data_IF_047195423213
#
_entry.id   IF_047195423213
#
_cell.length_a   1.000
_cell.length_b   1.000
_cell.length_c   1.000
_cell.angle_alpha   90.00
_cell.angle_beta   90.00
_cell.angle_gamma   90.00
#
_symmetry.space_group_name_H-M   'P 1'
#
loop_
_entity.id
_entity.type
_entity.pdbx_description
1 polymer ?
#
# COMPACT_ATOMS: atom_id res chain seq x y z
N UNK A 1 -82.05 -17.38 -51.48
CA UNK A 1 -80.76 -18.27 -51.22
C UNK A 1 -79.80 -17.32 -51.22
N UNK A 2 -78.63 -16.94 -50.04
CA UNK A 2 -77.72 -16.20 -50.42
C UNK A 2 -76.99 -16.71 -48.59
N UNK A 3 -75.35 -16.43 -48.92
CA UNK A 3 -74.36 -16.95 -48.35
C UNK A 3 -74.45 -16.21 -46.78
N UNK A 4 -74.08 -17.41 -46.10
CA UNK A 4 -73.72 -16.85 -44.60
C UNK A 4 -71.96 -17.07 -44.79
N UNK A 5 -71.98 -16.31 -43.98
CA UNK A 5 -70.33 -15.43 -43.63
C UNK A 5 -70.05 -15.54 -42.27
N UNK A 6 -69.76 -16.96 -42.23
CA UNK A 6 -68.86 -16.79 -40.78
C UNK A 6 -68.08 -15.83 -40.47
N UNK A 7 -67.80 -15.31 -39.32
CA UNK A 7 -66.51 -14.54 -39.24
C UNK A 7 -66.43 -14.89 -37.31
N UNK A 8 -64.95 -15.45 -38.08
CA UNK A 8 -64.32 -16.02 -36.56
C UNK A 8 -63.37 -14.83 -35.79
N UNK A 9 -63.99 -14.99 -34.87
CA UNK A 9 -63.63 -13.51 -33.37
C UNK A 9 -62.23 -14.05 -32.53
N UNK A 10 -60.82 -13.72 -33.11
CA UNK A 10 -60.17 -14.26 -32.64
C UNK A 10 -59.58 -13.31 -31.18
N UNK A 11 -59.96 -14.06 -29.80
CA UNK A 11 -60.37 -13.56 -28.78
C UNK A 11 -58.85 -13.78 -28.06
N UNK A 12 -57.95 -12.25 -28.64
CA UNK A 12 -56.33 -11.80 -27.68
C UNK A 12 -56.50 -12.02 -26.49
N UNK A 13 -55.76 -13.04 -25.64
CA UNK A 13 -55.60 -13.37 -24.22
C UNK A 13 -54.63 -12.37 -23.67
N UNK A 14 -54.81 -11.25 -23.86
CA UNK A 14 -53.87 -9.93 -22.87
C UNK A 14 -52.99 -10.88 -21.99
N UNK A 15 -51.84 -11.23 -21.54
CA UNK A 15 -51.18 -11.56 -20.31
C UNK A 15 -51.01 -10.36 -19.80
N UNK A 16 -51.19 -9.86 -18.73
CA UNK A 16 -50.83 -8.91 -18.13
C UNK A 16 -49.62 -9.32 -17.22
N UNK A 17 -48.22 -9.00 -17.87
CA UNK A 17 -47.14 -8.95 -16.92
C UNK A 17 -46.89 -7.81 -16.18
N UNK A 18 -47.71 -8.22 -14.61
CA UNK A 18 -47.33 -7.91 -13.54
C UNK A 18 -45.67 -7.21 -13.09
N UNK A 19 -45.22 -5.58 -13.46
CA UNK A 19 -43.96 -5.94 -13.13
C UNK A 19 -43.97 -5.73 -11.39
N UNK A 20 -43.19 -6.81 -10.65
CA UNK A 20 -42.81 -6.23 -9.53
C UNK A 20 -42.35 -4.48 -9.24
N UNK A 21 -42.49 -3.89 -8.23
CA UNK A 21 -41.91 -3.16 -8.01
C UNK A 21 -39.87 -3.19 -8.12
N UNK A 22 -39.60 -2.34 -9.21
CA UNK A 22 -37.60 -2.73 -8.68
C UNK A 22 -37.59 -2.18 -7.44
N UNK A 23 -37.17 -3.09 -6.61
CA UNK A 23 -36.13 -2.56 -5.63
C UNK A 23 -35.12 -1.30 -5.66
N UNK A 24 -36.02 -0.34 -5.27
CA UNK A 24 -35.11 0.93 -5.05
C UNK A 24 -33.80 0.86 -4.60
N UNK A 25 -32.76 1.51 -5.66
CA UNK A 25 -31.36 1.21 -5.07
C UNK A 25 -31.48 2.11 -3.63
N UNK A 26 -30.14 1.59 -2.61
CA UNK A 26 -30.34 2.50 -1.69
C UNK A 26 -29.76 4.53 -1.65
N UNK A 27 -30.53 5.29 -1.68
CA UNK A 27 -30.54 6.80 -1.95
C UNK A 27 -29.18 6.70 -1.25
N UNK A 28 -28.22 7.50 -1.55
CA UNK A 28 -26.98 7.97 -1.05
C UNK A 28 -27.29 8.50 0.38
N UNK A 29 -26.84 8.27 1.72
CA UNK A 29 -27.18 9.23 3.07
C UNK A 29 -26.52 10.09 2.50
N UNK A 30 -27.05 11.55 2.53
CA UNK A 30 -25.99 12.81 2.47
C UNK A 30 -25.29 13.26 3.37
N UNK A 31 -24.79 12.83 4.46
CA UNK A 31 -23.98 13.06 5.28
C UNK A 31 -22.39 12.54 4.87
N UNK A 32 -21.45 12.82 4.31
CA UNK A 32 -20.43 13.01 4.42
C UNK A 32 -19.75 12.79 6.04
N UNK A 33 -18.83 11.80 6.77
CA UNK A 33 -18.73 11.84 8.05
C UNK A 33 -17.47 10.89 8.04
N UNK A 34 -15.74 11.31 8.04
CA UNK A 34 -15.06 12.00 7.84
C UNK A 34 -15.55 13.31 7.07
N UNK A 35 -14.93 14.55 7.94
CA UNK A 35 -15.29 15.39 7.13
C UNK A 35 -15.17 15.25 5.78
N UNK A 36 -15.94 15.83 5.19
CA UNK A 36 -16.37 15.88 3.42
C UNK A 36 -15.97 14.22 3.09
N UNK A 37 -15.96 13.43 3.43
CA UNK A 37 -15.64 11.77 2.87
C UNK A 37 -16.71 11.04 2.94
N UNK A 38 -16.47 10.32 1.57
CA UNK A 38 -17.45 9.54 0.98
C UNK A 38 -17.67 8.35 2.20
N UNK A 39 -18.63 7.60 1.71
CA UNK A 39 -18.61 5.61 2.77
C UNK A 39 -17.93 4.76 1.69
N UNK A 40 -16.96 4.18 2.52
CA UNK A 40 -16.38 3.13 1.79
C UNK A 40 -16.80 1.95 1.66
N UNK A 41 -16.59 1.38 0.25
CA UNK A 41 -17.92 0.02 0.06
C UNK A 41 -17.23 -1.05 0.75
N UNK A 42 -17.73 -2.12 1.22
CA UNK A 42 -17.75 -3.34 2.61
C UNK A 42 -16.40 -3.62 1.29
N UNK A 43 -15.63 -4.20 1.77
CA UNK A 43 -14.18 -4.68 1.36
C UNK A 43 -13.16 -3.69 0.32
N UNK A 44 -13.33 -2.45 0.35
CA UNK A 44 -12.61 -1.65 -0.36
C UNK A 44 -11.24 -1.02 -0.04
N UNK A 45 -11.45 -0.82 1.64
CA UNK A 45 -10.39 -0.76 2.51
C UNK A 45 -9.70 -1.54 3.24
N UNK A 46 -9.44 -2.73 3.12
CA UNK A 46 -9.93 -4.23 3.83
C UNK A 46 -8.87 -4.38 4.93
N UNK A 47 -7.60 -3.63 5.00
CA UNK A 47 -6.74 -3.41 5.80
C UNK A 47 -7.07 -2.98 7.44
N UNK A 48 -8.47 -2.76 7.19
CA UNK A 48 -8.65 -1.36 8.33
C UNK A 48 -9.20 -1.99 9.53
N UNK A 49 -8.50 -1.47 10.50
CA UNK A 49 -9.00 -1.52 11.93
C UNK A 49 -9.51 -0.88 12.90
N UNK A 50 -10.50 -1.19 13.53
CA UNK A 50 -11.40 0.22 14.63
C UNK A 50 -10.87 -0.74 15.53
N UNK A 51 -10.34 0.08 16.83
CA UNK A 51 -9.59 -0.12 18.13
C UNK A 51 -11.01 0.26 19.23
N UNK A 52 -10.76 -0.49 20.08
CA UNK A 52 -11.49 -0.40 21.38
C UNK A 52 -12.16 0.93 22.63
N UNK A 53 -10.76 1.82 21.95
CA UNK A 53 -10.68 2.61 22.45
C UNK A 53 -10.72 4.20 22.28
N UNK A 54 -11.16 4.23 20.98
CA UNK A 54 -11.73 5.30 20.02
C UNK A 54 -10.50 5.78 19.23
N UNK A 55 -9.85 4.55 18.56
CA UNK A 55 -9.03 5.27 17.50
C UNK A 55 -8.47 3.87 16.25
N UNK A 56 -8.61 4.22 14.95
CA UNK A 56 -8.16 3.31 14.42
C UNK A 56 -6.59 2.86 14.37
N UNK A 57 -6.64 1.66 12.85
CA UNK A 57 -5.33 1.09 13.07
C UNK A 57 -5.31 0.41 11.10
N UNK A 58 -4.54 -0.04 11.00
CA UNK A 58 -4.18 -0.73 9.45
C UNK A 58 -3.63 -2.47 10.28
N UNK A 59 -4.05 -3.49 9.77
CA UNK A 59 -3.43 -4.94 9.97
C UNK A 59 -2.24 -4.31 8.87
N UNK A 60 -0.90 -4.65 9.95
CA UNK A 60 0.42 -4.60 8.76
C UNK A 60 0.75 -5.93 8.56
N UNK A 61 0.63 -6.98 9.62
CA UNK A 61 0.64 -8.25 9.39
C UNK A 61 -0.26 -9.64 10.09
N UNK A 62 -0.51 -10.42 9.44
CA UNK A 62 -1.46 -11.34 10.43
C UNK A 62 -1.93 -11.21 11.77
N UNK A 63 -0.73 -10.81 12.79
CA UNK A 63 -1.16 -10.29 13.96
C UNK A 63 -0.41 -8.99 14.78
N UNK A 64 -0.09 -8.25 14.03
CA UNK A 64 0.13 -6.52 14.29
C UNK A 64 -0.67 -5.84 13.16
N UNK A 65 -1.42 -4.90 14.72
CA UNK A 65 -1.60 -3.80 13.92
C UNK A 65 -1.38 -2.53 14.25
N UNK A 66 -0.99 -1.65 13.15
CA UNK A 66 0.17 -0.37 13.19
C UNK A 66 -1.18 0.58 13.50
N UNK A 67 -0.11 1.13 14.57
CA UNK A 67 -2.03 2.27 14.92
C UNK A 67 -0.76 3.43 15.60
N UNK A 68 -1.41 4.29 15.95
CA UNK A 68 -0.67 5.85 16.66
C UNK A 68 -0.01 5.39 18.10
N UNK A 69 0.92 6.30 19.17
CA UNK A 69 1.51 6.24 20.29
C UNK A 69 0.65 5.99 21.23
N UNK A 70 -0.18 7.77 20.98
CA UNK A 70 -0.92 8.21 22.06
C UNK A 70 -2.07 7.39 21.75
N UNK A 71 -2.32 6.27 20.80
CA UNK A 71 -3.91 5.61 20.97
C UNK A 71 -3.55 4.49 22.26
N UNK A 72 -2.41 4.04 22.65
CA UNK A 72 -2.17 3.35 23.42
C UNK A 72 -1.49 3.81 24.66
N UNK A 73 -1.40 2.92 25.90
CA UNK A 73 -0.35 3.01 27.10
C UNK A 73 0.85 2.78 26.74
N UNK A 74 1.82 2.50 27.48
CA UNK A 74 3.11 2.07 27.62
C UNK A 74 3.62 0.98 27.16
N UNK A 75 4.93 0.44 26.18
CA UNK A 75 5.08 -0.59 26.16
C UNK A 75 4.93 -1.25 27.11
N UNK A 76 4.72 -3.00 26.97
CA UNK A 76 4.15 -4.39 27.54
C UNK A 76 3.10 -5.19 27.16
N UNK A 77 2.71 -6.07 28.40
CA UNK A 77 1.73 -6.71 28.25
C UNK A 77 0.74 -6.10 28.44
N UNK A 78 -0.60 -5.80 27.02
CA UNK A 78 -2.20 -5.65 27.57
C UNK A 78 -2.85 -6.77 26.88
N UNK A 79 -4.31 -6.92 27.19
CA UNK A 79 -5.26 -7.54 26.98
C UNK A 79 -6.63 -6.94 27.24
N UNK A 80 -6.61 -5.46 27.52
CA UNK A 80 -7.66 -4.68 27.46
C UNK A 80 -8.27 -3.99 26.23
N UNK A 81 -7.38 -3.74 24.90
CA UNK A 81 -7.42 -3.13 23.56
C UNK A 81 -8.77 -4.55 23.16
N UNK A 82 -9.57 -4.17 22.25
CA UNK A 82 -9.86 -4.98 21.24
C UNK A 82 -10.14 -4.70 19.80
N UNK A 83 -9.30 -5.40 18.78
CA UNK A 83 -9.15 -4.83 17.22
C UNK A 83 -10.27 -5.77 16.84
N UNK A 84 -11.37 -4.46 16.09
CA UNK A 84 -12.53 -4.92 15.25
C UNK A 84 -11.97 -4.83 13.67
N UNK A 85 -12.60 -6.15 13.26
CA UNK A 85 -11.50 -6.30 11.67
C UNK A 85 -12.40 -6.33 10.39
N UNK A 86 -12.56 -6.46 9.22
CA UNK A 86 -13.46 -6.79 8.11
C UNK A 86 -14.54 -6.53 7.64
N UNK A 87 -15.13 -5.48 8.32
CA UNK A 87 -16.53 -4.53 8.13
C UNK A 87 -16.24 -3.66 8.04
N UNK A 88 -17.29 -2.08 7.06
CA UNK A 88 -17.35 -1.12 6.89
C UNK A 88 -18.28 -0.49 8.17
N UNK A 89 -18.91 -1.46 8.19
CA UNK A 89 -20.35 -1.20 9.90
C UNK A 89 -19.76 -1.71 10.94
N UNK A 90 -19.58 -0.72 11.83
CA UNK A 90 -19.13 -1.07 13.18
C UNK A 90 -20.12 -2.08 14.32
N UNK A 91 -21.25 -1.73 13.93
CA UNK A 91 -22.30 -2.58 14.02
C UNK A 91 -22.78 -3.95 14.04
N UNK A 92 -22.02 -4.52 12.66
CA UNK A 92 -22.02 -5.86 11.62
C UNK A 92 -21.37 -6.86 12.73
N UNK A 93 -22.38 -7.97 12.56
CA UNK A 93 -21.93 -9.52 13.27
C UNK A 93 -21.03 -10.38 13.17
N UNK A 94 -20.50 -9.80 11.78
CA UNK A 94 -19.77 -10.56 11.23
C UNK A 94 -18.12 -9.88 11.00
N UNK A 95 -18.54 -8.87 11.83
CA UNK A 95 -16.67 -8.26 12.15
C UNK A 95 -16.02 -9.53 13.22
N UNK A 96 -14.65 -9.69 12.54
CA UNK A 96 -13.70 -9.93 13.50
C UNK A 96 -13.17 -9.65 14.57
N UNK A 97 -13.44 -9.75 15.89
CA UNK A 97 -12.77 -9.35 16.53
C UNK A 97 -11.80 -10.11 17.56
N UNK A 98 -10.82 -9.38 17.95
CA UNK A 98 -9.73 -10.23 18.72
C UNK A 98 -9.00 -9.25 19.48
N UNK A 99 -8.61 -9.43 20.75
CA UNK A 99 -8.45 -8.77 21.92
C UNK A 99 -6.28 -8.41 21.77
N UNK A 100 -6.04 -7.80 22.08
CA UNK A 100 -4.90 -7.35 22.60
C UNK A 100 -4.11 -9.00 23.32
N UNK A 101 -2.58 -8.51 23.46
CA UNK A 101 -1.96 -9.27 23.67
C UNK A 101 -0.19 -8.59 24.73
N UNK A 102 -0.37 -7.45 24.23
CA UNK A 102 1.06 -6.73 23.89
C UNK A 102 0.95 -5.70 23.22
N UNK A 103 1.23 -4.41 23.73
CA UNK A 103 2.02 -3.00 22.65
C UNK A 103 3.04 -2.85 22.87
N UNK A 104 3.73 -2.41 22.10
CA UNK A 104 4.93 -1.89 21.47
C UNK A 104 4.77 -0.22 21.04
N UNK A 105 5.03 0.59 21.79
CA UNK A 105 5.16 2.21 21.37
C UNK A 105 7.00 2.63 21.14
N UNK A 106 6.47 3.55 20.00
CA UNK A 106 7.72 4.01 19.32
C UNK A 106 8.89 4.51 20.50
N UNK A 107 9.77 3.73 20.27
CA UNK A 107 10.91 4.10 21.50
C UNK A 107 11.47 5.44 21.46
N UNK A 108 11.16 5.99 22.70
CA UNK A 108 11.36 7.34 23.11
C UNK A 108 9.71 8.14 22.77
N UNK A 109 8.92 7.76 22.51
CA UNK A 109 7.93 8.66 22.14
C UNK A 109 7.60 9.32 24.14
N UNK A 110 6.93 10.88 23.78
CA UNK A 110 7.11 11.74 24.46
C UNK A 110 5.57 12.41 24.35
N UNK A 111 5.07 12.60 23.55
CA UNK A 111 3.82 13.44 22.97
C UNK A 111 4.26 14.16 21.92
N UNK A 112 5.05 14.10 21.06
CA UNK A 112 5.72 15.18 19.85
C UNK A 112 6.61 14.56 18.80
N UNK A 113 6.24 14.31 17.78
CA UNK A 113 7.27 12.59 17.00
C UNK A 113 6.57 11.38 17.33
N UNK A 114 7.38 11.02 16.40
CA UNK A 114 7.42 9.27 16.79
C UNK A 114 5.93 8.67 16.83
N UNK A 115 4.81 9.03 16.88
CA UNK A 115 3.25 8.97 16.99
C UNK A 115 3.06 7.57 16.29
N UNK A 116 3.86 6.58 16.72
CA UNK A 116 3.33 4.99 16.05
C UNK A 116 3.73 3.94 17.13
N UNK A 117 2.70 3.09 17.24
CA UNK A 117 2.40 1.79 17.67
C UNK A 117 2.57 0.76 17.12
N UNK A 118 2.46 -0.80 17.34
CA UNK A 118 2.40 -2.30 17.22
C UNK A 118 1.33 -2.75 18.06
N UNK A 119 0.43 -2.93 17.86
CA UNK A 119 -0.52 -3.81 18.65
C UNK A 119 -0.26 -5.20 18.50
N UNK A 120 -0.08 -6.17 19.23
CA UNK A 120 0.02 -7.82 19.01
C UNK A 120 -1.32 -8.65 19.88
N UNK A 121 -1.98 -8.84 18.59
CA UNK A 121 -3.20 -9.34 18.57
C UNK A 121 -3.32 -10.82 19.33
N UNK A 122 -4.14 -11.36 19.69
CA UNK A 122 -4.03 -12.69 20.72
C UNK A 122 -3.98 -13.62 19.63
N UNK A 123 -4.76 -13.71 18.45
CA UNK A 123 -4.83 -14.72 17.43
C UNK A 123 -4.44 -14.13 16.20
N UNK A 124 -3.02 -14.61 15.13
CA UNK A 124 -3.77 -14.13 14.13
C UNK A 124 -5.16 -14.16 12.88
N UNK A 125 -4.99 -13.08 12.51
CA UNK A 125 -6.08 -13.11 11.79
C UNK A 125 -6.27 -14.17 10.02
N UNK A 126 -6.87 -14.52 9.51
CA UNK A 126 -6.92 -15.92 8.87
C UNK A 126 -7.42 -14.79 7.49
N UNK A 127 -6.41 -15.24 6.57
CA UNK A 127 -6.62 -14.60 4.99
C UNK A 127 -6.68 -13.48 4.92
N UNK A 128 -5.54 -12.48 5.96
CA UNK A 128 -5.56 -10.97 6.13
C UNK A 128 -5.28 -10.24 5.01
N UNK A 129 -5.82 -8.90 4.86
CA UNK A 129 -5.86 -7.97 3.95
C UNK A 129 -4.55 -7.08 4.74
N UNK A 130 -2.88 -7.10 4.37
CA UNK A 130 -2.61 -6.73 4.49
C UNK A 130 -1.99 -5.02 4.38
N UNK A 131 -2.06 -3.98 4.72
CA UNK A 131 -1.68 -2.52 4.45
C UNK A 131 0.14 -3.03 4.68
N UNK A 132 0.64 -2.51 3.24
CA UNK A 132 2.42 -2.48 3.02
C UNK A 132 2.43 -1.19 3.85
N UNK A 133 3.87 -0.50 4.47
CA UNK A 133 4.28 0.31 4.41
C UNK A 133 4.98 0.95 3.19
N UNK A 134 5.26 2.14 3.72
CA UNK A 134 6.00 2.97 2.40
C UNK A 134 7.27 2.67 3.00
N UNK A 135 8.59 2.99 2.40
CA UNK A 135 9.99 2.71 2.54
C UNK A 135 10.67 3.66 1.61
N UNK A 136 10.17 4.49 0.38
CA UNK A 136 10.62 5.55 -0.40
C UNK A 136 9.92 6.63 -0.12
N UNK A 137 10.65 7.38 0.62
CA UNK A 137 10.47 9.44 0.04
C UNK A 137 9.61 9.91 -1.11
N UNK A 138 10.07 9.10 -1.93
CA UNK A 138 9.19 9.58 -2.91
C UNK A 138 7.82 9.43 -3.29
N UNK A 139 7.27 8.64 -2.62
CA UNK A 139 6.03 8.20 -1.95
C UNK A 139 5.24 9.65 -1.61
N UNK A 140 6.09 10.19 -0.84
CA UNK A 140 5.34 10.98 0.43
C UNK A 140 4.69 12.53 0.00
N UNK A 141 4.26 12.56 -1.10
CA UNK A 141 3.91 13.49 -2.00
C UNK A 141 2.61 13.10 -2.53
N UNK A 142 2.12 14.50 -3.03
CA UNK A 142 1.03 14.51 -4.31
C UNK A 142 -0.47 14.68 -3.63
N UNK A 143 -1.23 13.05 -3.85
CA UNK A 143 -2.61 12.90 -2.84
C UNK A 143 -2.68 11.62 -2.33
N UNK A 144 -2.78 11.63 -0.82
CA UNK A 144 -3.51 10.90 -0.73
C UNK A 144 -4.77 10.25 0.11
N UNK A 145 -5.26 8.85 0.38
CA UNK A 145 -6.63 8.90 0.84
C UNK A 145 -6.26 8.58 2.54
N UNK A 146 -7.10 9.37 3.18
CA UNK A 146 -7.36 9.19 4.62
C UNK A 146 -8.73 7.97 4.52
N UNK A 147 -9.38 7.62 6.19
CA UNK A 147 -9.97 7.09 5.87
C UNK A 147 -10.20 6.65 7.56
N UNK A 148 -11.52 6.41 8.09
CA UNK A 148 -11.81 5.83 9.52
C UNK A 148 -13.08 5.86 9.52
N UNK A 149 -14.00 5.74 11.32
CA UNK A 149 -15.28 5.77 11.87
C UNK A 149 -15.28 6.91 12.55
N UNK A 150 -13.97 7.94 12.74
CA UNK A 150 -13.72 8.85 13.45
C UNK A 150 -15.01 10.28 13.59
N UNK A 151 -14.75 11.40 14.34
CA UNK A 151 -16.17 12.54 14.41
C UNK A 151 -15.95 12.89 12.85
N UNK A 152 -17.35 13.50 12.40
CA UNK A 152 -17.84 13.38 11.21
C UNK A 152 -17.97 15.46 11.06
N UNK A 153 -17.30 16.01 11.93
CA UNK A 153 -17.15 17.35 12.04
C UNK A 153 -16.14 17.47 13.19
N UNK A 154 -15.32 18.90 13.67
CA UNK A 154 -15.25 19.28 14.83
C UNK A 154 -15.63 19.24 16.02
N UNK A 155 -15.99 18.42 16.88
CA UNK A 155 -16.65 17.98 18.33
C UNK A 155 -17.46 17.46 17.73
N UNK A 156 -17.54 16.79 16.47
CA UNK A 156 -19.48 16.08 16.64
C UNK A 156 -19.78 14.53 16.95
N UNK A 157 -19.74 13.74 16.41
CA UNK A 157 -19.93 12.26 16.47
C UNK A 157 -19.39 11.21 15.77
N UNK A 158 -19.29 10.65 16.21
CA UNK A 158 -18.21 9.23 15.15
C UNK A 158 -19.71 8.42 13.99
N UNK A 159 -18.82 8.36 12.95
CA UNK A 159 -19.79 7.46 12.04
C UNK A 159 -19.63 5.61 12.11
N UNK A 160 -21.03 5.49 12.29
CA UNK A 160 -21.24 3.87 12.48
C UNK A 160 -20.35 3.19 10.97
N UNK A 161 -20.51 3.90 9.88
CA UNK A 161 -19.74 3.43 8.75
C UNK A 161 -18.27 4.45 8.38
N UNK A 162 -17.61 3.27 8.14
CA UNK A 162 -16.11 3.23 7.49
C UNK A 162 -16.23 4.28 6.51
N UNK A 163 -15.71 5.76 6.33
CA UNK A 163 -15.91 6.41 5.15
C UNK A 163 -14.66 7.12 4.95
N UNK A 164 -13.76 7.51 3.88
CA UNK A 164 -13.06 7.73 3.03
C UNK A 164 -12.78 9.18 2.57
N UNK A 165 -11.78 9.78 2.30
CA UNK A 165 -11.60 11.38 1.75
C UNK A 165 -10.36 11.07 0.94
N UNK A 166 -10.31 11.91 -0.07
CA UNK A 166 -8.84 12.28 -0.62
C UNK A 166 -8.32 13.58 -0.06
N UNK A 167 -7.29 13.52 0.44
CA UNK A 167 -6.57 14.97 0.99
C UNK A 167 -5.14 15.36 0.50
N UNK A 168 -4.49 16.65 -0.35
CA UNK A 168 -2.84 16.94 -0.80
C UNK A 168 -2.60 16.55 0.31
N UNK A 169 -1.33 16.65 0.25
CA UNK A 169 -0.18 16.60 0.81
C UNK A 169 0.43 18.41 0.93
N UNK A 170 0.88 18.80 2.12
CA UNK A 170 1.30 19.94 2.44
C UNK A 170 2.53 20.00 3.22
N UNK A 171 3.75 20.61 2.37
CA UNK A 171 4.94 20.79 2.90
C UNK A 171 5.20 21.35 4.16
N UNK A 172 6.32 20.69 4.86
CA UNK A 172 7.16 21.19 6.09
C UNK A 172 7.43 22.89 6.29
N UNK A 173 7.29 23.63 5.50
CA UNK A 173 7.31 24.80 5.82
C UNK A 173 6.28 25.48 5.87
N UNK A 174 4.91 25.14 4.48
CA UNK A 174 3.44 25.51 4.42
C UNK A 174 2.67 24.96 5.66
N UNK A 175 3.26 23.71 6.20
CA UNK A 175 2.75 23.32 7.85
C UNK A 175 2.97 24.38 9.01
N UNK A 176 4.25 24.31 8.65
CA UNK A 176 5.16 25.21 9.94
C UNK A 176 4.49 26.71 10.10
N UNK A 177 3.91 27.18 8.64
CA UNK A 177 3.48 28.31 8.32
C UNK A 177 1.96 28.95 9.11
N UNK A 178 1.02 27.63 9.48
CA UNK A 178 -0.01 27.62 10.23
C UNK A 178 0.04 27.83 11.78
N UNK A 179 1.63 28.28 11.95
CA UNK A 179 1.56 28.52 13.52
C UNK A 179 1.19 27.89 14.78
N UNK A 180 1.26 28.45 16.05
CA UNK A 180 0.81 27.36 17.05
C UNK A 180 1.32 26.34 17.40
N UNK A 181 0.96 25.52 17.62
CA UNK A 181 1.56 24.36 17.62
C UNK A 181 2.35 23.25 16.52
N UNK A 182 1.56 24.16 14.92
CA UNK A 182 2.68 23.83 14.07
C UNK A 182 3.73 24.11 14.39
N UNK A 183 4.26 25.14 14.52
CA UNK A 183 6.26 25.61 14.51
C UNK A 183 6.78 24.98 15.57
N UNK A 184 6.12 23.41 16.26
CA UNK A 184 7.04 22.63 16.56
C UNK A 184 6.60 21.16 16.11
N UNK A 185 6.58 21.39 14.86
CA UNK A 185 6.63 19.74 13.66
C UNK A 185 7.57 19.66 13.70
N UNK A 186 7.99 17.91 13.99
CA UNK A 186 9.13 17.45 13.66
C UNK A 186 9.44 16.86 12.38
N UNK A 187 10.42 17.94 11.33
CA UNK A 187 10.81 17.59 10.21
C UNK A 187 11.08 16.01 10.21
N UNK A 188 10.48 15.50 9.08
CA UNK A 188 10.51 14.21 8.14
C UNK A 188 10.38 13.19 9.57
N UNK A 189 9.67 13.35 10.85
CA UNK A 189 8.84 12.53 11.58
C UNK A 189 7.44 12.46 11.41
N UNK A 190 7.41 13.70 11.33
CA UNK A 190 5.77 14.24 11.00
C UNK A 190 5.12 14.26 9.07
N UNK A 191 4.33 14.30 8.66
CA UNK A 191 4.23 14.38 7.57
C UNK A 191 2.71 15.49 7.42
N UNK A 192 2.01 16.05 6.78
CA UNK A 192 1.41 17.24 6.99
C UNK A 192 -0.22 16.80 5.36
N UNK A 193 -0.92 17.18 5.47
CA UNK A 193 -2.30 17.24 4.36
C UNK A 193 -3.05 17.84 4.95
N UNK A 194 -3.67 18.30 3.92
CA UNK A 194 -5.02 19.22 3.91
C UNK A 194 -4.75 20.23 2.62
N UNK A 195 -6.61 20.12 2.34
CA UNK A 195 -6.83 21.42 1.60
C UNK A 195 -6.56 23.00 2.29
N UNK A 196 -5.96 23.61 1.20
CA UNK A 196 -5.79 25.42 1.95
C UNK A 196 -7.26 25.98 2.63
N UNK A 197 -8.24 25.86 2.07
CA UNK A 197 -9.84 26.35 2.40
C UNK A 197 -10.19 25.24 3.47
N UNK A 198 -9.35 24.25 4.07
CA UNK A 198 -9.89 23.39 4.98
C UNK A 198 -11.22 22.04 4.35
N UNK A 199 -11.98 22.06 5.22
CA UNK A 199 -13.55 21.11 4.31
C UNK A 199 -13.07 19.91 4.17
N UNK A 200 -12.13 19.26 4.27
CA UNK A 200 -11.84 17.28 4.19
C UNK A 200 -10.65 17.46 4.97
N UNK A 201 -10.74 16.34 6.17
CA UNK A 201 -9.54 16.28 7.07
C UNK A 201 -9.95 14.94 7.84
N UNK A 202 -9.19 13.93 8.86
CA UNK A 202 -9.19 13.40 9.67
C UNK A 202 -9.74 13.71 10.94
N UNK A 203 -10.84 13.39 12.14
CA UNK A 203 -10.51 13.61 13.13
C UNK A 203 -11.06 13.04 14.38
N UNK A 204 -11.64 13.73 15.70
CA UNK A 204 -11.29 12.56 16.89
C UNK A 204 -12.24 10.84 16.28
N UNK A 205 -11.34 10.03 16.53
CA UNK A 205 -11.46 8.71 16.36
C UNK A 205 -10.91 7.91 15.15
N UNK A 206 -10.60 8.94 14.41
CA UNK A 206 -9.66 8.17 12.88
C UNK A 206 -8.07 8.02 14.19
N UNK A 207 -7.81 8.59 14.77
CA UNK A 207 -6.72 8.71 15.15
C UNK A 207 -6.11 7.45 15.45
N UNK A 208 -4.63 6.88 14.94
CA UNK A 208 -3.77 5.72 14.26
C UNK A 208 -4.39 4.94 13.34
N UNK A 209 -5.47 5.66 12.55
CA UNK A 209 -5.99 5.74 11.23
C UNK A 209 -4.48 5.50 9.84
N UNK A 210 -4.16 4.48 9.18
CA UNK A 210 -3.69 4.41 7.80
C UNK A 210 -3.97 5.97 6.66
N UNK A 211 -3.45 6.71 6.80
CA UNK A 211 -3.37 7.60 5.44
C UNK A 211 -2.34 6.53 4.56
N UNK A 212 -3.20 6.44 3.54
CA UNK A 212 -2.67 5.49 2.52
C UNK A 212 -2.09 6.49 0.62
N UNK A 213 -1.73 5.91 0.07
CA UNK A 213 -1.65 6.23 -1.47
C UNK A 213 -1.20 5.00 -2.43
N UNK A 214 -1.97 4.90 -3.59
CA UNK A 214 -2.05 3.94 -4.35
C UNK A 214 -0.89 4.01 -5.07
N UNK A 215 0.31 3.25 -5.52
CA UNK A 215 1.62 3.02 -6.32
C UNK A 215 1.51 2.06 -6.78
N UNK A 216 1.71 2.37 -8.20
CA UNK A 216 2.15 1.33 -9.24
C UNK A 216 0.92 0.16 -8.90
N UNK A 217 -0.77 0.85 -8.55
CA UNK A 217 -1.94 -0.63 -8.66
C UNK A 217 -2.13 -0.63 -7.00
N UNK A 218 -0.70 -0.58 -6.37
CA UNK A 218 -0.47 -1.16 -4.73
C UNK A 218 -1.05 -0.25 -4.02
N UNK A 219 -1.62 -0.67 -2.90
CA UNK A 219 -2.03 0.74 -1.52
C UNK A 219 -0.36 -0.20 -0.26
N UNK A 220 -0.24 1.59 -0.12
CA UNK A 220 0.68 2.13 1.01
C UNK A 220 0.35 2.57 1.90
N UNK A 221 0.65 2.62 3.24
CA UNK A 221 0.76 3.37 3.84
C UNK A 221 1.83 4.33 4.16
N UNK A 222 1.77 5.95 3.77
CA UNK A 222 2.29 6.94 3.88
C UNK A 222 2.00 7.25 5.29
N UNK A 223 1.17 7.65 5.89
CA UNK A 223 0.88 7.97 7.59
C UNK A 223 0.08 7.02 8.54
N UNK A 224 0.23 7.70 9.55
CA UNK A 224 -0.30 7.21 10.48
C UNK A 224 -1.37 8.58 11.28
N UNK A 225 -2.30 8.63 11.25
CA UNK A 225 -3.45 9.85 11.95
C UNK A 225 -2.77 9.92 13.31
N UNK A 226 -2.17 11.44 13.60
CA UNK A 226 -1.53 11.66 14.96
C UNK A 226 -2.56 12.98 15.64
N UNK A 227 -2.39 14.14 15.14
CA UNK A 227 -2.95 15.33 15.65
C UNK A 227 -3.24 16.39 14.33
N UNK A 228 -4.43 17.32 15.40
CA UNK A 228 -4.71 18.89 14.19
C UNK A 228 -5.27 19.63 15.05
N UNK A 229 -4.96 20.97 14.86
CA UNK A 229 -5.72 22.05 15.48
C UNK A 229 -6.75 22.06 15.32
N UNK A 230 -7.79 21.43 15.88
CA UNK A 230 -9.21 20.58 15.23
C UNK A 230 -9.34 19.94 14.18
N UNK A 231 -10.51 19.86 13.66
CA UNK A 231 -10.84 19.12 12.30
C UNK A 231 -10.87 19.82 11.32
N UNK A 232 -10.17 19.71 10.32
CA UNK A 232 -10.68 20.62 8.32
C UNK A 232 -11.36 21.65 8.75
N UNK A 233 -10.33 22.65 9.97
CA UNK A 233 -10.10 24.45 9.07
C UNK A 233 -9.48 24.68 8.34
N UNK A 234 -10.06 25.32 7.52
CA UNK A 234 -9.03 26.63 7.07
C UNK A 234 -7.38 26.85 7.67
N UNK A 235 -6.51 26.64 6.73
CA UNK A 235 -5.31 26.78 7.09
C UNK A 235 -4.70 25.57 8.57
N UNK A 236 -5.62 24.78 8.77
CA UNK A 236 -5.36 24.08 9.43
C UNK A 236 -5.09 22.64 8.94
N UNK A 237 -3.44 22.11 8.87
CA UNK A 237 -3.19 20.56 8.18
C UNK A 237 -3.86 19.99 9.65
N UNK A 238 -4.04 18.24 8.91
CA UNK A 238 -3.94 17.53 9.21
C UNK A 238 -2.31 17.24 9.69
N UNK A 239 -2.05 16.58 10.91
CA UNK A 239 -0.41 15.92 10.96
C UNK A 239 -0.61 14.30 11.12
N UNK A 240 0.18 13.66 10.43
CA UNK A 240 0.50 12.39 10.62
C UNK A 240 1.75 12.01 10.77
N UNK A 241 2.60 10.93 11.53
CA UNK A 241 3.61 10.33 11.25
C UNK A 241 3.52 9.84 10.12
N UNK A 242 4.94 10.39 9.65
CA UNK A 242 5.51 9.75 8.43
C UNK A 242 6.13 8.51 8.16
N UNK A 243 5.50 7.46 7.43
CA UNK A 243 5.66 6.08 7.46
C UNK A 243 7.40 5.35 6.61
N UNK A 244 7.51 6.29 5.75
CA UNK A 244 8.80 5.69 5.75
C UNK A 244 9.85 6.25 6.45
N UNK A 245 10.30 7.24 7.04
CA UNK A 245 11.39 7.49 8.13
C UNK A 245 10.95 6.47 9.53
N UNK A 246 10.15 5.55 9.66
CA UNK A 246 10.00 4.83 11.02
C UNK A 246 9.81 3.35 10.25
N UNK A 247 9.78 3.07 8.98
CA UNK A 247 9.53 1.78 8.71
C UNK A 247 10.68 0.57 8.85
N UNK A 248 11.54 1.34 9.17
CA UNK A 248 12.93 0.19 9.83
C UNK A 248 12.34 -0.22 10.94
N UNK A 249 12.21 0.86 11.70
CA UNK A 249 12.12 0.46 13.25
C UNK A 249 10.51 -0.33 13.53
N UNK A 250 9.52 0.34 12.80
CA UNK A 250 8.47 -0.28 12.84
C UNK A 250 8.97 -2.34 12.42
N UNK A 251 9.39 -2.29 11.02
CA UNK A 251 9.81 -3.60 11.06
C UNK A 251 10.64 -4.60 12.01
N UNK A 252 11.16 -3.75 12.40
CA UNK A 252 12.29 -4.20 13.70
C UNK A 252 11.75 -4.51 15.16
N UNK A 253 10.86 -3.64 15.43
CA UNK A 253 9.08 -3.83 16.30
C UNK A 253 8.60 -4.85 16.07
N UNK A 254 7.82 -5.32 15.11
CA UNK A 254 7.49 -6.50 14.26
C UNK A 254 7.73 -7.61 14.64
N UNK A 255 9.32 -7.33 14.14
CA UNK A 255 9.87 -8.89 13.97
C UNK A 255 10.02 -9.72 15.97
N UNK A 256 10.89 -8.24 16.46
CA UNK A 256 10.72 -8.37 17.97
C UNK A 256 9.53 -9.08 18.37
N UNK A 257 7.91 -8.36 17.94
CA UNK A 257 6.73 -9.22 18.63
C UNK A 257 6.49 -11.14 17.76
N UNK A 258 7.85 -11.20 17.29
CA UNK A 258 7.53 -12.94 16.38
C UNK A 258 6.08 -12.47 15.15
N UNK A 259 5.70 -11.45 14.91
CA UNK A 259 5.11 -10.94 13.86
C UNK A 259 5.24 -10.14 12.81
N UNK A 260 6.70 -10.55 12.51
CA UNK A 260 7.32 -10.05 11.09
C UNK A 260 6.51 -10.44 10.02
N UNK A 261 6.35 -9.43 8.80
CA UNK A 261 5.94 -10.10 7.41
C UNK A 261 6.92 -11.45 7.01
N UNK A 262 6.34 -12.11 6.50
CA UNK A 262 7.41 -13.52 5.99
C UNK A 262 8.82 -12.89 5.15
N UNK A 263 10.23 -13.12 5.10
CA UNK A 263 10.79 -12.53 4.65
C UNK A 263 11.33 -11.77 3.22
N UNK A 264 10.32 -10.75 2.71
CA UNK A 264 11.12 -9.91 1.75
C UNK A 264 12.49 -9.13 2.48
N UNK A 265 13.07 -8.90 1.69
CA UNK A 265 14.60 -8.74 2.43
C UNK A 265 14.86 -6.93 3.23
N UNK A 266 14.33 -6.64 4.04
CA UNK A 266 14.50 -5.40 4.50
C UNK A 266 15.99 -5.01 4.95
N UNK A 267 16.41 -3.91 4.64
CA UNK A 267 17.86 -3.61 4.60
C UNK A 267 18.08 -3.67 5.95
N UNK A 268 19.49 -4.44 6.53
CA UNK A 268 20.19 -4.24 8.08
C UNK A 268 20.92 -3.04 8.38
N UNK A 269 20.57 -2.46 9.28
CA UNK A 269 21.15 -1.25 9.85
C UNK A 269 22.94 -1.74 9.66
N UNK A 270 24.14 -0.70 8.80
CA UNK A 270 25.41 -1.32 8.82
C UNK A 270 26.06 -1.48 10.23
N UNK A 271 26.09 -2.67 10.75
CA UNK A 271 27.25 -3.33 12.01
C UNK A 271 28.69 -2.76 11.42
N UNK A 272 29.40 -2.38 12.74
CA UNK A 272 30.53 -1.91 12.25
C UNK A 272 31.33 -3.31 12.24
N UNK A 273 31.93 -3.14 11.08
CA UNK A 273 32.43 -4.39 10.67
C UNK A 273 33.64 -5.11 11.83
N UNK A 274 32.79 -6.48 12.17
CA UNK A 274 34.19 -7.08 12.43
C UNK A 274 34.76 -8.16 11.60
N UNK A 275 35.63 -9.39 11.53
CA UNK A 275 35.83 -9.80 10.14
C UNK A 275 35.18 -11.26 10.38
N UNK A 276 34.21 -11.72 9.92
CA UNK A 276 33.78 -13.33 9.97
C UNK A 276 34.96 -13.87 8.56
N UNK A 277 35.56 -15.09 8.91
CA UNK A 277 36.43 -15.53 7.29
C UNK A 277 35.10 -16.66 6.97
N UNK A 278 35.12 -16.16 5.37
CA UNK A 278 34.79 -17.25 4.53
C UNK A 278 33.11 -17.49 4.85
N UNK A 279 32.15 -16.40 4.02
CA UNK A 279 31.01 -16.55 3.38
C UNK A 279 31.08 -17.20 1.98
N UNK A 280 30.42 -18.42 1.90
CA UNK A 280 30.88 -19.23 0.76
C UNK A 280 29.50 -19.13 -0.27
N UNK A 281 28.82 -18.14 -0.03
CA UNK A 281 27.88 -17.36 -1.50
C UNK A 281 28.29 -16.39 -1.91
N UNK A 282 27.68 -15.75 -3.38
CA UNK A 282 26.76 -14.72 -3.39
C UNK A 282 26.14 -14.35 -2.49
N UNK A 283 25.77 -12.77 -2.11
CA UNK A 283 24.95 -12.17 -2.06
C UNK A 283 24.83 -10.71 -2.38
N UNK A 284 24.95 -10.55 -3.07
CA UNK A 284 24.97 -9.30 -3.67
C UNK A 284 23.86 -8.93 -4.33
N UNK A 285 23.07 -7.66 -4.32
CA UNK A 285 22.11 -6.74 -4.95
C UNK A 285 22.72 -6.08 -5.56
N UNK A 286 22.86 -5.55 -6.78
CA UNK A 286 23.20 -4.60 -7.95
C UNK A 286 21.90 -3.69 -8.69
N UNK A 287 21.59 -2.39 -8.53
CA UNK A 287 20.62 -1.93 -9.38
C UNK A 287 21.20 -1.71 -11.13
N UNK A 288 20.97 -2.16 -12.28
CA UNK A 288 21.55 -1.51 -13.18
C UNK A 288 21.31 -0.01 -13.83
N UNK A 289 22.02 0.03 -14.62
CA UNK A 289 21.92 1.55 -15.32
C UNK A 289 20.78 2.22 -16.25
N UNK A 290 19.46 2.78 -15.62
CA UNK A 290 18.55 3.00 -16.32
C UNK A 290 17.91 5.00 -15.60
N UNK A 291 17.22 5.50 -16.22
CA UNK A 291 16.68 4.50 -17.46
C UNK A 291 17.06 4.52 -18.64
N UNK A 292 16.53 3.28 -19.43
CA UNK A 292 16.74 3.35 -20.90
C UNK A 292 16.12 2.70 -22.09
N UNK A 293 15.67 3.81 -23.35
CA UNK A 293 14.27 3.96 -24.11
C UNK A 293 14.60 2.72 -24.87
N UNK A 294 13.34 1.73 -24.81
CA UNK A 294 13.43 0.63 -25.93
C UNK A 294 12.53 0.96 -27.17
N UNK A 295 13.38 1.15 -28.25
CA UNK A 295 13.18 1.55 -29.58
C UNK A 295 12.35 0.15 -30.57
N UNK A 296 11.48 0.67 -31.27
CA UNK A 296 10.48 -0.48 -31.89
C UNK A 296 11.22 -1.42 -32.45
N UNK A 297 11.10 -2.54 -32.67
CA UNK A 297 11.57 -3.55 -32.80
C UNK A 297 12.98 -3.46 -32.86
N UNK A 298 13.68 -3.26 -31.51
CA UNK A 298 15.12 -3.25 -31.07
C UNK A 298 15.35 -3.95 -30.05
N UNK A 299 16.64 -4.43 -29.73
CA UNK A 299 17.25 -4.56 -28.21
C UNK A 299 17.84 -3.72 -27.77
N UNK A 300 17.58 -3.92 -26.88
CA UNK A 300 18.39 -2.43 -25.67
C UNK A 300 18.94 -3.80 -24.91
N UNK A 301 20.00 -2.71 -24.28
CA UNK A 301 21.06 -3.37 -22.77
C UNK A 301 21.23 -2.67 -22.04
N UNK A 302 21.09 -2.70 -20.40
CA UNK A 302 21.03 -2.08 -19.25
C UNK A 302 21.94 -2.93 -18.23
N UNK A 303 23.38 -2.27 -18.31
CA UNK A 303 24.49 -3.07 -17.53
C UNK A 303 24.18 -3.15 -15.94
N UNK A 304 25.05 -3.75 -15.26
CA UNK A 304 24.66 -3.84 -14.00
C UNK A 304 26.49 -4.52 -13.24
N UNK A 305 27.11 -4.26 -12.47
CA UNK A 305 28.58 -4.40 -12.20
C UNK A 305 28.58 -4.89 -10.78
N UNK A 306 28.59 -6.34 -10.78
CA UNK A 306 28.61 -6.73 -9.87
C UNK A 306 30.49 -6.85 -9.23
N UNK A 307 30.36 -6.92 -7.85
CA UNK A 307 32.08 -7.26 -7.64
C UNK A 307 31.96 -7.46 -5.40
N UNK A 308 32.82 -7.98 -5.40
CA UNK A 308 32.75 -8.54 -3.86
C UNK A 308 31.75 -9.90 -3.64
N UNK A 309 31.45 -10.87 -4.88
CA UNK A 309 30.67 -12.08 -4.68
C UNK A 309 31.86 -12.89 -4.38
N UNK A 310 31.92 -13.40 -3.34
CA UNK A 310 32.37 -14.74 -2.52
C UNK A 310 32.37 -15.88 -3.09
N UNK A 311 30.90 -16.45 -3.62
CA UNK A 311 31.01 -17.45 -3.98
C UNK A 311 30.43 -17.73 -5.43
N UNK A 312 29.14 -18.81 -5.42
CA UNK A 312 28.56 -18.57 -6.82
C UNK A 312 27.26 -17.87 -6.78
N UNK A 313 26.61 -17.35 -7.34
CA UNK A 313 24.96 -17.02 -7.57
C UNK A 313 24.43 -18.35 -6.93
N UNK A 314 22.81 -17.64 -6.15
CA UNK A 314 21.89 -18.65 -6.02
C UNK A 314 21.00 -19.41 -7.03
N UNK A 315 20.89 -20.79 -6.90
CA UNK A 315 19.68 -21.41 -7.51
C UNK A 315 18.47 -20.58 -7.42
N UNK A 316 17.72 -19.57 -6.43
CA UNK A 316 16.80 -18.73 -6.49
C UNK A 316 17.61 -17.38 -6.29
N UNK A 317 18.56 -16.87 -7.36
CA UNK A 317 18.28 -15.43 -7.29
C UNK A 317 17.36 -14.63 -8.24
N UNK A 318 17.54 -13.47 -8.16
CA UNK A 318 15.70 -12.93 -8.44
C UNK A 318 16.04 -11.65 -9.54
N UNK A 319 15.87 -11.33 -10.58
CA UNK A 319 15.62 -10.14 -11.12
C UNK A 319 14.59 -9.04 -11.41
N UNK A 320 14.44 -8.15 -10.68
CA UNK A 320 13.05 -7.08 -10.55
C UNK A 320 13.24 -6.36 -11.92
N UNK A 321 12.19 -6.13 -12.62
CA UNK A 321 12.12 -5.16 -13.41
C UNK A 321 10.81 -4.07 -13.34
N UNK A 322 10.92 -3.10 -13.47
CA UNK A 322 9.90 -1.96 -13.85
C UNK A 322 10.50 -1.66 -15.50
N UNK A 323 9.62 -1.60 -16.62
CA UNK A 323 9.61 -1.38 -17.63
C UNK A 323 7.93 -0.84 -17.85
N UNK A 324 7.97 0.63 -18.38
CA UNK A 324 7.10 1.36 -19.06
C UNK A 324 7.11 0.87 -20.64
N UNK A 325 5.80 0.33 -21.12
CA UNK A 325 5.95 -0.35 -22.84
C UNK A 325 4.60 -0.43 -23.10
N UNK A 326 4.17 0.24 -24.43
CA UNK A 326 2.76 0.40 -24.61
C UNK A 326 2.08 -0.76 -25.25
N UNK A 327 2.54 -1.64 -25.07
CA UNK A 327 1.98 -3.52 -25.35
C UNK A 327 3.51 -4.52 -24.84
N UNK A 328 3.16 -5.05 -23.81
CA UNK A 328 4.39 -5.61 -23.19
C UNK A 328 4.58 -6.92 -23.02
N UNK A 329 3.45 -7.38 -23.88
CA UNK A 329 3.40 -8.80 -24.75
C UNK A 329 4.60 -9.20 -25.95
N UNK A 330 4.88 -8.15 -26.34
CA UNK A 330 5.91 -7.56 -27.72
C UNK A 330 6.96 -7.99 -27.25
N UNK A 331 7.68 -7.57 -25.84
CA UNK A 331 8.68 -7.88 -25.15
C UNK A 331 9.50 -9.52 -24.60
N UNK A 332 10.86 -9.55 -25.32
CA UNK A 332 11.51 -10.63 -24.95
C UNK A 332 12.29 -9.99 -23.75
N UNK A 333 12.16 -10.54 -22.48
CA UNK A 333 13.33 -9.91 -21.42
C UNK A 333 14.26 -10.92 -21.05
N UNK A 334 15.70 -10.92 -20.93
CA UNK A 334 16.72 -11.50 -20.68
C UNK A 334 17.98 -11.09 -19.74
N UNK A 335 18.39 -11.73 -18.88
CA UNK A 335 19.49 -11.76 -18.28
C UNK A 335 20.62 -12.14 -18.93
N UNK A 336 21.75 -11.67 -18.66
CA UNK A 336 22.46 -12.37 -19.35
C UNK A 336 24.07 -11.92 -18.34
N UNK A 337 24.67 -13.03 -18.39
CA UNK A 337 25.82 -13.36 -16.99
C UNK A 337 27.15 -12.65 -17.43
N UNK A 338 28.04 -12.27 -16.83
CA UNK A 338 29.27 -12.02 -17.33
C UNK A 338 30.02 -12.88 -18.57
N UNK A 339 30.06 -14.06 -18.36
CA UNK A 339 30.66 -15.17 -19.03
C UNK A 339 29.62 -15.12 -20.57
N UNK A 340 28.21 -14.06 -20.85
CA UNK A 340 27.60 -13.91 -22.39
C UNK A 340 26.92 -14.84 -22.04
N UNK A 341 26.29 -16.18 -21.32
CA UNK A 341 25.46 -17.06 -21.73
C UNK A 341 24.35 -16.23 -20.80
N UNK A 342 22.85 -16.46 -21.32
CA UNK A 342 21.50 -15.81 -20.78
C UNK A 342 20.59 -16.95 -20.30
N UNK A 343 19.57 -16.73 -19.86
CA UNK A 343 18.69 -16.88 -19.05
C UNK A 343 17.52 -16.00 -19.40
N UNK A 344 16.21 -16.72 -19.93
CA UNK A 344 15.00 -16.01 -19.81
C UNK A 344 14.10 -15.54 -18.99
N UNK A 345 13.38 -14.86 -18.97
CA UNK A 345 12.90 -14.17 -18.16
C UNK A 345 11.47 -14.05 -17.97
N UNK A 346 11.35 -13.10 -19.12
CA UNK A 346 9.77 -13.34 -20.21
C UNK A 346 9.77 -13.15 -21.52
N UNK A 347 9.29 -14.34 -21.96
CA UNK A 347 9.22 -14.81 -24.17
C UNK A 347 8.18 -13.36 -24.41
N UNK A 348 8.06 -13.24 -25.49
CA UNK A 348 7.29 -12.80 -26.93
C UNK A 348 5.56 -13.51 -26.68
N UNK A 349 4.98 -12.99 -26.11
CA UNK A 349 3.09 -13.07 -25.76
C UNK A 349 2.22 -12.14 -26.57
N UNK A 350 1.75 -12.88 -28.26
CA UNK A 350 1.13 -11.90 -28.83
C UNK A 350 -0.47 -11.59 -28.55
N UNK A 351 -0.92 -12.24 -27.06
CA UNK A 351 -2.27 -11.78 -26.77
C UNK A 351 -1.91 -10.87 -25.66
N UNK A 352 -0.56 -11.07 -24.89
CA UNK A 352 -0.75 -10.33 -23.56
C UNK A 352 -0.41 -8.33 -24.17
N UNK A 353 -1.83 -8.14 -24.62
CA UNK A 353 -2.23 -6.61 -24.65
C UNK A 353 -2.29 -5.64 -23.46
N UNK A 354 -1.32 -5.96 -22.88
CA UNK A 354 -1.36 -5.01 -21.36
C UNK A 354 -0.32 -4.09 -21.06
N UNK A 355 -0.46 -3.22 -21.32
CA UNK A 355 0.58 -2.18 -20.71
C UNK A 355 1.87 -2.67 -19.47
N UNK A 356 3.02 -2.43 -19.83
CA UNK A 356 3.73 -2.28 -18.52
C UNK A 356 4.21 -3.62 -18.19
N UNK A 357 5.56 -3.84 -17.76
CA UNK A 357 6.39 -4.69 -17.35
C UNK A 357 7.07 -4.47 -15.85
N UNK A 358 5.57 -4.45 -14.60
CA UNK A 358 6.39 -4.59 -13.45
C UNK A 358 6.20 -6.01 -12.41
N UNK A 359 7.26 -6.46 -12.36
CA UNK A 359 7.50 -7.62 -12.15
C UNK A 359 9.18 -8.39 -11.58
N UNK A 360 8.88 -9.36 -10.56
CA UNK A 360 9.74 -10.20 -10.34
C UNK A 360 10.32 -11.35 -10.44
N UNK A 361 11.61 -12.00 -11.29
CA UNK A 361 11.19 -13.17 -11.57
C UNK A 361 12.56 -13.70 -11.04
N UNK A 362 11.94 -15.03 -10.34
CA UNK A 362 13.19 -15.82 -9.37
C UNK A 362 13.66 -17.05 -10.42
N UNK A 363 15.09 -16.93 -10.70
CA UNK A 363 16.01 -17.59 -11.73
C UNK A 363 17.15 -18.58 -10.90
N UNK A 364 17.41 -19.72 -11.17
CA UNK A 364 18.83 -20.03 -11.45
C UNK A 364 20.13 -19.76 -11.99
N UNK A 365 21.00 -18.79 -11.45
CA UNK A 365 21.94 -18.34 -11.63
C UNK A 365 23.46 -19.07 -11.20
N UNK A 366 22.55 -20.46 -10.43
CA UNK A 366 23.90 -20.90 -9.32
C UNK A 366 25.29 -21.47 -10.60
N UNK A 367 24.94 -21.58 -11.87
CA UNK A 367 26.06 -21.95 -13.10
C UNK A 367 26.59 -20.62 -13.64
N UNK A 368 26.68 -19.52 -12.85
CA UNK A 368 26.98 -18.57 -13.39
C UNK A 368 28.26 -17.91 -12.64
N UNK A 369 28.98 -17.48 -13.84
CA UNK A 369 30.00 -16.17 -13.04
C UNK A 369 29.25 -15.42 -12.29
N UNK A 370 29.85 -15.03 -11.35
CA UNK A 370 29.40 -13.85 -10.11
C UNK A 370 29.67 -12.61 -10.13
N UNK A 371 30.71 -12.36 -9.86
CA UNK A 371 31.21 -10.77 -10.26
C UNK A 371 31.71 -10.62 -11.70
N UNK A 372 31.54 -9.49 -12.21
CA UNK A 372 31.73 -8.83 -13.74
C UNK A 372 30.10 -8.25 -14.19
N UNK A 373 30.46 -7.56 -15.01
CA UNK A 373 28.61 -7.22 -15.98
C UNK A 373 28.33 -7.68 -16.15
N UNK A 374 26.90 -7.77 -15.28
CA UNK A 374 25.46 -8.29 -15.77
C UNK A 374 25.00 -7.43 -16.32
N UNK A 375 23.97 -8.52 -17.26
CA UNK A 375 22.95 -6.91 -18.53
C UNK A 375 21.75 -8.00 -18.43
N UNK A 376 20.58 -6.44 -18.16
CA UNK A 376 19.48 -7.09 -18.92
C UNK A 376 19.21 -6.61 -20.09
N UNK A 377 18.86 -7.42 -20.99
CA UNK A 377 17.88 -7.52 -22.62
C UNK A 377 16.87 -7.24 -22.48
N UNK A 378 16.56 -6.54 -23.07
CA UNK A 378 15.06 -6.24 -23.13
C UNK A 378 15.32 -6.15 -25.03
N UNK A 379 14.18 -6.86 -25.54
CA UNK A 379 13.77 -7.02 -27.22
C UNK A 379 12.23 -6.75 -26.73
N UNK A 380 12.00 -5.40 -27.79
CA UNK A 380 10.85 -4.89 -28.36
C UNK A 380 10.89 -6.18 -29.59
N UNK A 381 9.62 -6.90 -29.81
CA UNK A 381 9.70 -8.20 -30.83
C UNK A 381 8.33 -7.70 -31.69
N UNK A 382 7.88 -6.66 -32.13
CA UNK A 382 6.86 -6.25 -32.71
C UNK A 382 6.81 -5.16 -33.51
N UNK A 383 5.96 -4.66 -33.72
CA UNK A 383 6.47 -2.84 -34.59
C UNK A 383 5.31 -2.15 -34.18
N UNK A 384 5.15 -0.78 -34.36
CA UNK A 384 4.58 0.62 -33.93
C UNK A 384 4.64 0.64 -31.99
N UNK A 385 5.26 -0.21 -31.17
CA UNK A 385 5.02 -0.12 -29.90
C UNK A 385 6.69 0.40 -29.52
N UNK A 386 6.41 1.11 -27.78
CA UNK A 386 7.84 1.69 -27.69
C UNK A 386 7.79 1.79 -25.98
N UNK A 387 9.13 1.85 -25.65
CA UNK A 387 8.82 1.98 -24.08
C UNK A 387 10.07 2.22 -23.30
N UNK A 388 10.53 2.11 -21.79
CA UNK A 388 11.52 2.39 -21.20
C UNK A 388 11.89 1.50 -20.04
N UNK A 389 12.98 0.88 -20.05
CA UNK A 389 13.30 0.17 -18.60
C UNK A 389 13.44 1.54 -17.92
N UNK A 390 13.01 1.84 -16.63
CA UNK A 390 12.67 3.17 -15.63
C UNK A 390 13.63 2.18 -14.77
N UNK A 391 13.39 1.25 -14.34
CA UNK A 391 14.61 0.21 -13.28
C UNK A 391 15.13 -0.92 -13.24
N UNK A 392 15.56 -1.47 -13.39
CA UNK A 392 15.72 -2.60 -12.82
C UNK A 392 17.09 -3.18 -11.68
N UNK A 393 16.77 -4.66 -11.07
CA UNK A 393 17.85 -4.60 -9.38
C UNK A 393 17.96 -6.42 -9.84
N UNK A 394 19.29 -6.84 -9.82
CA UNK A 394 19.85 -8.10 -9.57
C UNK A 394 19.85 -8.28 -8.64
N UNK A 395 19.74 -9.54 -7.96
CA UNK A 395 20.36 -10.25 -6.37
C UNK A 395 20.81 -11.76 -6.68
N UNK A 396 22.18 -11.87 -6.27
CA UNK A 396 22.84 -13.14 -6.75
C UNK A 396 22.81 -13.68 -5.62
#
# INVERSE_FOLDING_TARGET
MLRTLIRVAAVALAVGVVAAPAAAAPTPDPRPSIVGGTRAAQGELPWMVHLSMGCGGALYTPQLVLTAAHCVDRTGADTSITATYGVVDDQDPSAISVRSTYVHQAPGYNGTGKDWALIKLATPIANPHLLRLNTDPANDSGVFTIMGWGDTSDGGSSSRYQLKAQVPFVDDASCKAAGGNYSGLVAAEEICAAYPQGGVDTCQGDSGGPMTKQVNGEWLQIGVVSWGDGCAQAGKPGVYTQVSHFAADIWAAAEALGGGPTPGPTPTPTPTPTPNPNPTGCGVSVTGTAPVSIRDNRTVTSPATVAGCAGKPSATATVAVTIRHTWRGDLTLRVIAPDGSSVLLEDFDRVDSRHDVVKSYTVDLSGKTGNGTWKLSVRDSATQDTGTVDSWKLTL
#
